data_IF_115407241118
#
_entry.id   IF_115407241118
#
_cell.length_a   1.000
_cell.length_b   1.000
_cell.length_c   1.000
_cell.angle_alpha   90.00
_cell.angle_beta   90.00
_cell.angle_gamma   90.00
#
_symmetry.space_group_name_H-M   'P 1'
#
loop_
_entity.id
_entity.type
_entity.pdbx_description
1 polymer ?
#
# COMPACT_ATOMS: atom_id res chain seq x y z
N UNK A 1 12.63 -17.45 -14.67
CA UNK A 1 12.94 -17.30 -13.21
C UNK A 1 11.73 -16.08 -12.62
N UNK A 2 11.54 -15.90 -12.20
CA UNK A 2 10.29 -15.22 -11.19
C UNK A 2 10.94 -14.34 -10.01
N UNK A 3 10.92 -13.30 -10.10
CA UNK A 3 11.22 -12.54 -8.55
C UNK A 3 9.91 -12.45 -7.98
N UNK A 4 10.01 -12.90 -6.38
CA UNK A 4 9.36 -12.73 -5.55
C UNK A 4 9.18 -11.34 -4.67
N UNK A 5 8.44 -10.59 -4.88
CA UNK A 5 8.27 -9.45 -3.99
C UNK A 5 7.94 -9.78 -2.65
N UNK A 6 8.84 -10.04 -2.06
CA UNK A 6 8.59 -10.51 -0.48
C UNK A 6 8.26 -9.49 0.22
N UNK A 7 7.49 -10.57 1.25
CA UNK A 7 6.23 -9.82 1.88
C UNK A 7 4.99 -9.05 1.79
N UNK A 8 4.93 -8.73 0.95
CA UNK A 8 3.56 -8.81 0.59
C UNK A 8 2.68 -9.29 0.67
N UNK A 9 1.83 -9.15 1.59
CA UNK A 9 0.64 -10.85 2.11
C UNK A 9 -0.18 -11.14 0.74
N UNK A 10 0.06 -10.33 -0.18
CA UNK A 10 -0.46 -11.17 -1.49
C UNK A 10 1.03 -11.72 -2.43
N UNK A 11 1.29 -12.81 -2.50
CA UNK A 11 2.53 -13.01 -3.13
C UNK A 11 2.56 -12.93 -4.84
N UNK A 12 3.16 -11.88 -5.20
CA UNK A 12 2.56 -11.51 -7.13
C UNK A 12 3.91 -12.06 -7.20
N UNK A 13 4.80 -12.61 -8.30
CA UNK A 13 5.67 -13.50 -8.80
C UNK A 13 5.45 -12.92 -10.47
N UNK A 14 6.33 -12.13 -10.46
CA UNK A 14 6.87 -10.94 -11.83
C UNK A 14 7.53 -12.03 -12.65
N UNK A 15 7.79 -11.93 -13.81
CA UNK A 15 8.92 -12.44 -14.64
C UNK A 15 10.35 -11.48 -14.14
N UNK A 16 11.05 -12.15 -14.05
CA UNK A 16 12.48 -11.73 -14.15
C UNK A 16 13.04 -11.53 -15.01
N UNK A 17 12.59 -10.29 -16.06
CA UNK A 17 12.52 -9.45 -17.15
C UNK A 17 12.26 -8.06 -17.01
N UNK A 18 13.05 -7.34 -18.21
CA UNK A 18 12.53 -5.52 -17.91
C UNK A 18 11.41 -5.39 -18.42
N UNK A 19 10.62 -5.06 -17.33
CA UNK A 19 9.31 -4.67 -17.72
C UNK A 19 9.20 -3.37 -18.69
N UNK A 20 8.68 -3.68 -19.53
CA UNK A 20 8.65 -2.64 -20.78
C UNK A 20 7.30 -1.76 -21.06
N UNK A 21 7.23 -0.47 -21.07
CA UNK A 21 6.45 0.49 -21.16
C UNK A 21 5.27 0.17 -22.67
N UNK A 22 4.07 0.34 -22.10
CA UNK A 22 3.41 -0.30 -23.50
C UNK A 22 3.26 -2.15 -23.67
N UNK A 23 4.06 -2.61 -23.26
CA UNK A 23 4.00 -4.29 -23.20
C UNK A 23 3.43 -4.64 -22.54
N UNK A 24 2.25 -5.74 -22.66
CA UNK A 24 1.60 -6.83 -21.41
C UNK A 24 2.69 -7.53 -20.60
N UNK A 25 2.32 -7.57 -19.10
CA UNK A 25 3.41 -8.14 -18.20
C UNK A 25 2.30 -9.36 -17.51
N UNK A 26 2.98 -10.74 -18.16
CA UNK A 26 1.73 -11.38 -16.65
C UNK A 26 2.68 -11.55 -15.60
N UNK A 27 1.66 -11.45 -14.89
CA UNK A 27 1.48 -11.24 -13.05
C UNK A 27 1.04 -12.92 -12.77
N UNK A 28 1.51 -12.89 -11.89
CA UNK A 28 0.78 -14.48 -10.99
C UNK A 28 0.58 -14.02 -9.60
N UNK A 29 -0.80 -14.19 -9.34
CA UNK A 29 -0.83 -14.17 -8.07
C UNK A 29 -1.33 -15.71 -7.40
N UNK A 30 -0.69 -15.68 -6.46
CA UNK A 30 -0.24 -17.09 -5.10
C UNK A 30 -0.77 -16.88 -3.92
N UNK A 31 -0.27 -17.97 -2.89
CA UNK A 31 -1.39 -17.81 -2.03
C UNK A 31 -2.13 -17.51 -1.44
N UNK A 32 -3.49 -18.28 -2.34
CA UNK A 32 -4.77 -18.42 -2.18
C UNK A 32 -5.05 -19.21 -1.10
N UNK A 33 -4.83 -19.60 -0.79
CA UNK A 33 -5.37 -20.84 0.61
C UNK A 33 -5.50 -19.84 1.57
N UNK A 34 -4.97 -19.00 1.93
CA UNK A 34 -5.78 -17.92 2.77
C UNK A 34 -7.12 -16.67 2.30
N UNK A 35 -7.17 -16.99 1.26
CA UNK A 35 -8.65 -16.29 0.55
C UNK A 35 -9.62 -16.37 1.16
N UNK A 36 -10.49 -15.43 1.46
CA UNK A 36 -11.93 -15.34 2.31
C UNK A 36 -12.53 -14.09 1.94
N UNK A 37 -13.66 -14.62 2.20
CA UNK A 37 -14.89 -13.58 2.03
C UNK A 37 -14.48 -12.86 3.22
N UNK A 38 -14.70 -11.41 2.96
CA UNK A 38 -13.81 -10.06 3.58
C UNK A 38 -14.12 -8.89 3.36
N UNK A 39 -13.74 -7.67 4.12
CA UNK A 39 -14.30 -6.43 3.17
C UNK A 39 -12.72 -5.79 2.61
N UNK A 40 -13.00 -5.71 1.25
CA UNK A 40 -11.70 -5.01 0.58
C UNK A 40 -11.19 -3.74 1.13
N UNK A 41 -11.21 -3.62 2.03
CA UNK A 41 -10.95 -2.01 2.09
C UNK A 41 -9.62 -2.97 3.30
N UNK A 42 -9.71 -3.91 3.89
CA UNK A 42 -8.38 -4.97 4.79
C UNK A 42 -7.37 -4.77 3.84
N UNK A 43 -7.18 -5.90 2.72
CA UNK A 43 -6.60 -6.23 1.84
C UNK A 43 -6.00 -5.12 0.98
N UNK A 44 -6.71 -4.05 0.56
CA UNK A 44 -6.44 -2.87 -0.37
C UNK A 44 -5.23 -2.08 0.81
N UNK A 45 -5.69 -1.97 1.81
CA UNK A 45 -4.77 -0.41 3.06
C UNK A 45 -3.75 -1.69 3.60
N UNK A 46 -3.58 -3.30 3.16
CA UNK A 46 -2.74 -3.82 3.41
C UNK A 46 -1.58 -3.58 2.80
N UNK A 47 -1.72 -3.70 1.00
CA UNK A 47 -1.12 -3.40 0.34
C UNK A 47 -0.41 -1.97 -0.55
N UNK A 48 -1.12 -0.74 0.45
CA UNK A 48 -1.26 0.44 -0.13
C UNK A 48 -0.06 0.76 1.38
N UNK A 49 -0.05 0.00 2.52
CA UNK A 49 1.09 -0.31 3.63
C UNK A 49 2.14 -0.03 3.46
N UNK A 50 2.35 -1.36 2.85
CA UNK A 50 3.57 -2.35 2.11
C UNK A 50 4.41 -1.70 1.63
N UNK A 51 3.41 -0.77 -0.24
CA UNK A 51 3.95 -0.40 -0.77
C UNK A 51 4.70 0.55 -0.16
N UNK A 52 3.83 2.10 0.68
CA UNK A 52 4.40 2.95 1.27
C UNK A 52 5.16 2.84 2.10
N UNK A 53 5.74 1.97 2.57
CA UNK A 53 6.51 1.62 3.65
C UNK A 53 7.75 1.20 3.31
N UNK A 54 7.53 0.74 1.18
CA UNK A 54 8.83 0.77 0.82
C UNK A 54 10.03 1.90 0.36
N UNK A 55 8.59 2.87 -0.10
CA UNK A 55 9.45 4.44 -0.01
C UNK A 55 9.76 4.78 1.52
N UNK A 56 8.96 4.98 2.39
CA UNK A 56 9.06 5.67 3.84
C UNK A 56 10.75 5.42 3.98
N UNK A 57 10.64 3.81 4.12
CA UNK A 57 12.46 2.51 4.66
C UNK A 57 13.43 3.41 3.28
N UNK A 58 12.97 3.30 1.72
CA UNK A 58 13.96 3.18 0.43
C UNK A 58 14.21 3.86 0.17
N UNK A 59 13.20 5.03 0.25
CA UNK A 59 13.49 6.17 -0.58
C UNK A 59 12.54 5.66 -2.15
N UNK A 60 12.20 4.10 -2.15
CA UNK A 60 11.72 4.07 -3.33
C UNK A 60 11.15 4.80 -4.36
N UNK A 61 10.67 5.58 -4.50
CA UNK A 61 9.96 6.48 -6.07
C UNK A 61 8.59 5.81 -6.58
N UNK A 62 9.33 4.36 -6.86
CA UNK A 62 8.94 3.56 -8.23
C UNK A 62 7.78 2.73 -7.14
N UNK A 63 7.84 2.46 -5.66
CA UNK A 63 6.75 1.98 -4.88
C UNK A 63 5.43 3.37 -4.92
N UNK A 64 5.92 4.26 -4.73
CA UNK A 64 4.99 5.52 -5.01
C UNK A 64 4.08 5.09 -6.33
N UNK A 65 4.62 5.05 -7.60
CA UNK A 65 4.23 4.64 -8.91
C UNK A 65 2.81 3.92 -9.35
N UNK A 66 3.61 2.46 -8.74
CA UNK A 66 2.98 1.20 -8.46
C UNK A 66 1.91 1.31 -7.15
N UNK A 67 1.74 1.90 -6.22
CA UNK A 67 0.53 2.33 -5.61
C UNK A 67 -0.18 3.11 -6.36
N UNK A 68 0.01 4.13 -6.99
CA UNK A 68 -0.79 5.00 -7.81
C UNK A 68 -1.23 3.98 -9.19
N UNK A 69 -0.69 3.52 -9.50
CA UNK A 69 -1.49 1.83 -10.13
C UNK A 69 -2.10 1.47 -9.90
N UNK A 70 -2.05 0.69 -8.83
CA UNK A 70 -2.99 -0.28 -7.94
C UNK A 70 -4.21 0.56 -7.33
N UNK A 71 -4.59 1.36 -6.71
CA UNK A 71 -5.26 2.57 -6.56
C UNK A 71 -6.35 2.92 -7.93
N UNK A 72 -5.57 3.69 -9.14
CA UNK A 72 -5.82 3.66 -10.16
C UNK A 72 -7.10 1.96 -10.66
N UNK A 73 -6.18 1.42 -10.95
CA UNK A 73 -6.92 -0.46 -11.29
C UNK A 73 -8.03 -0.48 -10.28
N UNK A 74 -7.43 -0.92 -8.96
CA UNK A 74 -8.55 -1.44 -8.00
C UNK A 74 -9.79 -0.87 -8.27
N UNK A 75 -9.86 0.99 -8.19
CA UNK A 75 -10.87 1.43 -8.51
C UNK A 75 -11.65 1.49 -6.59
N UNK A 76 -11.38 2.93 -5.89
CA UNK A 76 -11.84 3.60 -5.24
C UNK A 76 -13.50 3.78 -6.03
N UNK A 77 -14.03 3.03 -4.75
CA UNK A 77 -15.47 3.88 -5.58
C UNK A 77 -16.43 4.82 -4.72
N UNK A 78 -15.86 5.11 -3.45
CA UNK A 78 -16.64 6.40 -2.69
C UNK A 78 -15.35 6.34 -1.21
N UNK A 79 -15.30 8.05 -1.14
CA UNK A 79 -14.72 8.81 -0.28
C UNK A 79 -14.68 7.80 0.75
N UNK A 80 -15.74 7.05 1.50
CA UNK A 80 -15.97 6.24 2.76
C UNK A 80 -15.39 4.94 2.35
N UNK A 81 -15.32 4.67 1.43
CA UNK A 81 -14.26 3.18 0.99
C UNK A 81 -12.56 4.08 0.57
N UNK A 82 -12.41 5.19 0.41
CA UNK A 82 -10.96 5.55 0.95
C UNK A 82 -10.74 5.96 2.10
N UNK A 83 -11.22 6.46 2.83
CA UNK A 83 -11.14 6.71 4.48
C UNK A 83 -10.96 5.11 5.40
N UNK A 84 -11.52 4.26 4.95
CA UNK A 84 -11.76 3.15 5.62
C UNK A 84 -10.52 2.15 5.11
N UNK A 85 -10.21 2.53 3.91
CA UNK A 85 -8.61 2.08 3.36
C UNK A 85 -7.87 2.60 3.89
N UNK A 86 -7.50 3.83 4.51
CA UNK A 86 -6.50 4.47 4.78
C UNK A 86 -6.43 4.00 6.32
N UNK A 87 -7.47 3.71 6.59
CA UNK A 87 -7.38 3.54 8.57
C UNK A 87 -6.75 2.32 8.78
N UNK A 88 -7.26 1.41 7.60
CA UNK A 88 -6.66 0.13 7.63
C UNK A 88 -5.27 -0.24 6.96
N UNK A 89 -4.83 1.02 6.37
CA UNK A 89 -3.59 1.28 5.87
C UNK A 89 -2.42 2.23 7.15
N UNK A 90 -2.94 2.84 7.72
CA UNK A 90 -2.53 3.41 9.09
C UNK A 90 -2.39 2.12 9.95
N UNK A 91 -2.85 1.44 10.17
CA UNK A 91 -3.03 0.56 11.72
C UNK A 91 -2.15 -0.86 10.85
N UNK A 92 -1.82 -1.18 9.78
CA UNK A 92 -1.24 -1.71 9.25
C UNK A 92 0.59 -1.79 9.42
N UNK A 93 0.71 -0.28 9.02
CA UNK A 93 2.19 0.44 9.11
C UNK A 93 2.66 0.34 10.57
N UNK A 94 1.38 1.66 11.77
CA UNK A 94 2.02 0.60 12.99
C UNK A 94 2.33 -0.97 13.62
N UNK A 95 1.66 -1.58 13.18
CA UNK A 95 1.29 -2.70 13.87
C UNK A 95 2.33 -3.71 13.15
N UNK A 96 2.05 -4.28 11.99
CA UNK A 96 2.99 -4.74 10.59
C UNK A 96 4.29 -4.35 10.64
N UNK A 97 4.26 -2.66 10.04
CA UNK A 97 5.69 -2.24 9.56
C UNK A 97 6.36 -1.97 10.47
N UNK A 98 6.20 -2.01 12.01
CA UNK A 98 7.06 -1.88 13.25
C UNK A 98 7.44 -3.35 13.47
N UNK A 99 6.94 -4.49 13.57
CA UNK A 99 7.47 -5.62 13.78
C UNK A 99 8.56 -6.44 13.17
N UNK A 100 8.93 -6.41 11.77
CA UNK A 100 9.32 -6.68 10.85
C UNK A 100 10.75 -5.62 11.32
N UNK A 101 11.73 -6.44 12.19
CA UNK A 101 13.08 -6.06 12.44
C UNK A 101 14.24 -6.21 11.11
N UNK A 102 13.91 -7.13 10.35
CA UNK A 102 14.63 -7.15 9.00
C UNK A 102 14.24 -6.64 8.07
N UNK A 103 13.51 -5.39 8.20
CA UNK A 103 12.85 -4.43 6.47
C UNK A 103 13.98 -3.20 7.62
N UNK A 104 14.18 -2.98 8.50
CA UNK A 104 14.66 -1.73 8.39
C UNK A 104 15.16 -0.86 9.94
N UNK A 105 16.03 -0.37 10.30
CA UNK A 105 16.80 0.22 11.68
C UNK A 105 15.52 1.09 12.38
N UNK A 106 16.34 1.30 13.76
CA UNK A 106 15.04 1.24 14.71
C UNK A 106 14.09 2.95 14.33
N UNK A 107 15.66 3.65 13.44
CA UNK A 107 14.98 5.30 13.55
C UNK A 107 13.68 5.05 12.07
N UNK A 108 13.88 3.85 10.95
CA UNK A 108 13.00 3.70 10.25
C UNK A 108 11.89 3.48 10.50
N UNK A 109 11.64 2.33 11.65
CA UNK A 109 10.82 2.17 12.36
C UNK A 109 10.11 2.99 12.60
N UNK A 110 10.53 4.04 13.57
CA UNK A 110 10.13 5.42 14.25
C UNK A 110 9.22 6.03 13.22
N UNK A 111 9.99 6.42 11.80
CA UNK A 111 9.13 7.06 10.80
C UNK A 111 8.24 6.25 10.43
N UNK A 112 8.00 5.04 10.08
CA UNK A 112 6.97 4.30 9.86
C UNK A 112 5.50 4.36 10.81
N UNK A 113 6.34 4.20 11.73
CA UNK A 113 5.34 4.74 13.02
C UNK A 113 4.32 5.93 13.08
N UNK A 114 5.23 6.89 12.76
CA UNK A 114 4.78 8.22 12.68
C UNK A 114 3.71 7.98 11.74
N UNK A 115 4.35 8.01 10.32
CA UNK A 115 2.99 8.11 9.46
C UNK A 115 2.10 7.37 9.25
N UNK A 116 2.15 5.86 9.68
CA UNK A 116 0.99 5.51 10.33
C UNK A 116 -0.02 5.70 11.35
N UNK A 117 0.64 6.28 11.83
CA UNK A 117 -0.33 7.29 13.31
C UNK A 117 -0.59 8.22 12.32
N UNK A 118 -0.10 9.04 11.72
CA UNK A 118 -0.53 10.27 11.01
C UNK A 118 -1.90 9.74 10.15
N UNK A 119 -1.77 8.84 9.31
CA UNK A 119 -3.10 8.80 8.40
C UNK A 119 -3.98 8.57 8.59
N UNK A 120 -3.97 7.33 10.11
CA UNK A 120 -4.46 6.66 10.68
C UNK A 120 -5.55 7.74 11.20
N UNK A 121 -4.87 8.86 11.91
CA UNK A 121 -5.72 9.99 12.68
C UNK A 121 -6.19 11.25 11.79
N UNK A 122 -6.17 11.22 10.93
CA UNK A 122 -5.95 11.91 9.61
C UNK A 122 -7.47 11.39 8.58
N UNK A 123 -7.45 10.03 8.40
CA UNK A 123 -8.79 9.25 8.18
C UNK A 123 -9.82 9.01 9.01
N UNK A 124 -9.30 9.61 10.21
CA UNK A 124 -10.68 9.03 11.30
C UNK A 124 -10.90 10.59 11.38
N UNK A 125 -10.38 11.65 10.92
CA UNK A 125 -10.66 12.82 10.85
C UNK A 125 -11.79 13.48 10.05
N UNK A 126 -11.71 12.28 8.82
CA UNK A 126 -11.83 12.68 7.94
C UNK A 126 -11.56 14.18 6.92
N UNK A 127 -10.05 13.97 7.25
CA UNK A 127 -9.64 15.46 6.66
C UNK A 127 -8.63 15.19 5.15
N UNK A 128 -9.77 15.27 4.07
CA UNK A 128 -9.75 15.25 2.86
C UNK A 128 -8.30 15.71 2.27
N UNK A 129 -8.20 17.38 3.15
CA UNK A 129 -7.34 18.38 2.16
C UNK A 129 -5.92 18.12 2.87
N UNK A 130 -5.16 17.22 4.12
CA UNK A 130 -4.54 16.70 4.55
C UNK A 130 -4.16 15.56 3.40
N UNK A 131 -4.89 14.49 2.88
CA UNK A 131 -4.77 13.55 2.07
C UNK A 131 -4.36 13.79 0.21
N UNK A 132 -5.22 15.41 -0.06
CA UNK A 132 -5.25 15.43 -1.13
C UNK A 132 -3.62 16.25 -1.23
N UNK A 133 -3.19 17.05 -0.33
CA UNK A 133 -1.66 17.33 -0.45
C UNK A 133 -0.84 16.38 -0.32
N UNK A 134 -0.45 14.93 0.22
CA UNK A 134 0.13 13.85 0.41
C UNK A 134 0.09 12.70 -1.02
N UNK A 135 1.23 11.91 -0.63
CA UNK A 135 1.87 10.89 -1.21
C UNK A 135 0.25 9.67 -1.50
N UNK A 136 -0.27 9.91 -0.36
CA UNK A 136 -1.98 8.94 -0.67
C UNK A 136 -2.91 9.55 -1.44
N UNK A 137 -2.79 10.67 -2.06
CA UNK A 137 -3.80 11.45 -3.12
C UNK A 137 -4.60 10.60 -4.14
N UNK A 138 -3.84 9.46 -4.54
CA UNK A 138 -4.85 9.23 -5.83
C UNK A 138 -5.92 7.67 -5.17
N UNK A 139 -5.86 7.71 -3.19
CA UNK A 139 -6.88 6.82 -2.79
C UNK A 139 -7.87 8.43 -3.01
N UNK A 140 -8.30 8.93 -3.40
CA UNK A 140 -9.32 10.23 -3.36
C UNK A 140 -9.54 10.65 -4.57
N UNK A 141 -8.52 10.65 -5.76
CA UNK A 141 -8.51 11.48 -6.91
C UNK A 141 -9.96 10.69 -7.68
N UNK A 142 -10.46 9.71 -7.39
CA UNK A 142 -11.44 9.18 -8.16
C UNK A 142 -13.10 9.23 -7.35
N UNK A 143 -12.85 9.67 -6.46
CA UNK A 143 -13.82 9.89 -5.78
C UNK A 143 -14.67 11.43 -5.80
N UNK A 144 -14.42 12.25 -6.69
CA UNK A 144 -14.64 13.95 -6.50
C UNK A 144 -15.21 13.49 -7.86
#
# INVERSE_FOLDING_TARGET
MFSQLAHLTCSILIPNATIQEGTETLVFVIDWETSQLGVSNIDTGQMIADLYRLWLCRGLETALWVLRGFCKGYGIVSEEHAFRTTIHAGVHLISRGTIDREMGTMDELEVVARAGRNILLNAYRKDMKWFEDGDLACLFDSVA
#
